data_IF_359757402564
#
_entry.id   IF_359757402564
#
_cell.length_a   1.000
_cell.length_b   1.000
_cell.length_c   1.000
_cell.angle_alpha   90.00
_cell.angle_beta   90.00
_cell.angle_gamma   90.00
#
_symmetry.space_group_name_H-M   'P 1'
#
loop_
_entity.id
_entity.type
_entity.pdbx_description
1 polymer ?
#
# COMPACT_ATOMS: atom_id res chain seq x y z
N UNK A 1 18.24 -29.23 -36.49
CA UNK A 1 17.87 -27.38 -36.10
C UNK A 1 17.50 -27.52 -34.43
N UNK A 2 18.35 -26.54 -34.15
CA UNK A 2 18.95 -26.03 -32.73
C UNK A 2 17.70 -25.49 -32.06
N UNK A 3 17.51 -25.79 -30.92
CA UNK A 3 16.44 -24.67 -30.90
C UNK A 3 17.08 -23.65 -30.44
N UNK A 4 17.89 -23.43 -29.80
CA UNK A 4 18.70 -22.02 -29.57
C UNK A 4 18.75 -21.03 -31.22
N UNK A 5 19.30 -21.70 -32.02
CA UNK A 5 19.08 -21.10 -33.57
C UNK A 5 17.68 -20.41 -34.01
N UNK A 6 16.78 -20.98 -33.31
CA UNK A 6 15.48 -20.00 -33.74
C UNK A 6 15.21 -18.51 -34.08
N UNK A 7 14.54 -18.13 -34.72
CA UNK A 7 14.49 -16.88 -34.98
C UNK A 7 13.85 -16.79 -33.16
N UNK A 8 13.95 -14.87 -32.30
CA UNK A 8 13.54 -14.72 -31.19
C UNK A 8 12.18 -14.91 -31.21
N UNK A 9 11.39 -14.22 -32.07
CA UNK A 9 9.64 -14.42 -32.02
C UNK A 9 9.12 -15.55 -31.97
N UNK A 10 9.68 -16.77 -33.02
CA UNK A 10 9.26 -18.00 -32.29
C UNK A 10 9.85 -18.24 -31.25
N UNK A 11 11.12 -18.29 -30.77
CA UNK A 11 11.21 -18.90 -29.18
C UNK A 11 10.50 -17.74 -28.60
N UNK A 12 10.00 -17.10 -28.51
CA UNK A 12 9.26 -16.60 -27.32
C UNK A 12 7.61 -16.89 -27.49
N UNK A 13 7.18 -17.12 -28.70
CA UNK A 13 5.82 -17.95 -28.64
C UNK A 13 5.84 -19.17 -27.92
N UNK A 14 6.93 -19.87 -27.80
CA UNK A 14 7.21 -21.39 -27.17
C UNK A 14 7.24 -20.51 -25.70
N UNK A 15 8.05 -19.99 -25.43
CA UNK A 15 8.33 -19.31 -23.87
C UNK A 15 6.98 -19.40 -23.66
N UNK A 16 5.87 -18.47 -24.10
CA UNK A 16 4.26 -17.95 -23.60
C UNK A 16 3.52 -19.17 -23.26
N UNK A 17 4.13 -20.51 -23.41
CA UNK A 17 3.38 -21.39 -23.42
C UNK A 17 3.93 -22.46 -22.06
N UNK A 18 4.85 -21.56 -21.46
CA UNK A 18 5.33 -22.89 -20.58
C UNK A 18 5.52 -22.19 -18.89
N UNK A 19 4.92 -23.19 -18.31
CA UNK A 19 4.97 -22.66 -16.85
C UNK A 19 5.68 -22.24 -16.28
N UNK A 20 6.17 -21.62 -15.60
CA UNK A 20 7.27 -20.97 -14.47
C UNK A 20 7.92 -22.24 -13.85
N UNK A 21 7.54 -23.04 -13.38
CA UNK A 21 8.54 -23.92 -12.89
C UNK A 21 9.48 -24.90 -14.33
N UNK A 22 8.48 -24.70 -15.37
CA UNK A 22 9.20 -25.51 -16.73
C UNK A 22 10.08 -24.19 -17.15
N UNK A 23 10.05 -23.12 -16.67
CA UNK A 23 10.98 -22.07 -17.22
C UNK A 23 12.47 -22.22 -16.74
N UNK A 24 12.50 -22.03 -15.37
CA UNK A 24 12.93 -22.65 -14.18
C UNK A 24 14.03 -23.13 -14.58
N UNK A 25 13.45 -24.30 -14.73
CA UNK A 25 13.92 -25.83 -14.87
C UNK A 25 14.87 -25.36 -16.32
N UNK A 26 14.06 -24.96 -17.00
CA UNK A 26 14.96 -24.72 -18.70
C UNK A 26 15.87 -23.83 -18.50
N UNK A 27 15.79 -22.36 -17.58
CA UNK A 27 17.26 -21.75 -17.13
C UNK A 27 18.40 -22.51 -16.32
N UNK A 28 18.07 -23.65 -15.91
CA UNK A 28 18.69 -23.93 -14.75
C UNK A 28 19.82 -25.35 -15.47
N UNK A 29 19.27 -25.52 -16.52
CA UNK A 29 19.71 -26.97 -17.23
C UNK A 29 20.52 -26.11 -18.58
N UNK A 30 19.92 -24.81 -19.06
CA UNK A 30 20.54 -23.88 -20.26
C UNK A 30 22.22 -23.11 -19.40
N UNK A 31 22.20 -22.72 -17.98
CA UNK A 31 22.94 -22.47 -17.30
C UNK A 31 24.11 -23.56 -17.13
N UNK A 32 24.15 -24.85 -17.23
CA UNK A 32 24.76 -26.09 -17.16
C UNK A 32 25.50 -26.24 -18.50
N UNK A 33 25.31 -25.52 -19.88
CA UNK A 33 25.67 -25.72 -20.85
C UNK A 33 26.40 -24.81 -21.56
N UNK A 34 27.40 -25.27 -22.08
CA UNK A 34 28.49 -23.73 -22.27
C UNK A 34 28.64 -23.01 -23.58
N UNK A 35 27.52 -23.30 -23.77
CA UNK A 35 27.20 -22.80 -25.29
C UNK A 35 26.93 -21.12 -25.25
N UNK A 36 27.72 -20.31 -25.81
CA UNK A 36 27.24 -18.69 -25.71
C UNK A 36 25.91 -18.30 -26.38
N UNK A 37 25.14 -19.30 -27.35
CA UNK A 37 23.68 -18.74 -27.72
C UNK A 37 22.59 -19.14 -26.17
N UNK A 38 23.22 -20.15 -25.38
CA UNK A 38 22.15 -20.16 -24.20
C UNK A 38 22.23 -18.72 -23.30
N UNK A 39 22.98 -18.52 -23.20
CA UNK A 39 23.03 -16.72 -22.87
C UNK A 39 21.81 -15.86 -23.15
N UNK A 40 21.63 -15.42 -24.33
CA UNK A 40 20.33 -15.52 -25.03
C UNK A 40 19.32 -16.18 -25.17
N UNK A 41 19.04 -16.97 -24.91
CA UNK A 41 17.88 -17.84 -24.81
C UNK A 41 17.63 -17.29 -22.80
N UNK A 42 18.66 -17.80 -22.20
CA UNK A 42 18.18 -17.64 -21.00
C UNK A 42 17.35 -16.23 -20.82
N UNK A 43 18.26 -14.83 -21.55
CA UNK A 43 17.67 -13.85 -21.03
C UNK A 43 16.21 -13.65 -21.82
N UNK A 44 16.11 -14.03 -22.83
CA UNK A 44 14.95 -14.04 -23.90
C UNK A 44 13.51 -15.06 -22.79
N UNK A 45 13.83 -15.78 -21.92
CA UNK A 45 13.24 -16.65 -21.21
C UNK A 45 13.05 -15.67 -19.98
N UNK A 46 14.02 -15.02 -19.00
CA UNK A 46 13.57 -13.95 -18.06
C UNK A 46 12.54 -12.91 -18.43
N UNK A 47 12.72 -12.49 -19.95
CA UNK A 47 11.65 -11.08 -20.71
C UNK A 47 10.18 -11.76 -20.48
N UNK A 48 10.27 -12.98 -20.82
CA UNK A 48 8.94 -13.75 -20.75
C UNK A 48 8.21 -14.07 -19.50
N UNK A 49 9.17 -14.43 -18.26
CA UNK A 49 8.92 -14.51 -17.19
C UNK A 49 8.47 -13.09 -16.30
N UNK A 50 9.31 -12.10 -16.74
CA UNK A 50 9.00 -10.83 -16.03
C UNK A 50 8.44 -9.87 -16.85
N UNK A 51 7.98 -9.82 -17.86
CA UNK A 51 6.94 -8.59 -18.67
C UNK A 51 5.85 -7.98 -17.93
N UNK A 52 5.14 -8.87 -17.18
CA UNK A 52 4.12 -8.05 -17.04
C UNK A 52 4.10 -7.36 -15.30
N UNK A 53 3.61 -8.41 -13.89
CA UNK A 53 3.93 -8.30 -12.89
C UNK A 53 4.50 -9.07 -11.90
N UNK A 54 5.79 -8.74 -10.99
CA UNK A 54 6.35 -9.76 -10.45
C UNK A 54 5.85 -9.79 -9.36
N UNK A 55 6.14 -10.67 -8.21
CA UNK A 55 5.65 -10.52 -6.84
C UNK A 55 7.03 -10.64 -5.79
N UNK A 56 7.49 -10.72 -4.97
CA UNK A 56 8.53 -11.29 -4.17
C UNK A 56 7.74 -11.12 -3.20
N UNK A 57 7.65 -12.10 -2.66
CA UNK A 57 6.94 -12.70 -1.32
C UNK A 57 7.88 -13.59 0.00
N UNK A 58 8.22 -12.69 0.91
CA UNK A 58 9.11 -13.58 1.75
C UNK A 58 7.86 -14.26 2.89
N UNK A 59 8.28 -15.30 2.59
CA UNK A 59 7.22 -16.20 3.43
C UNK A 59 6.16 -16.49 4.52
N UNK A 60 5.03 -16.64 4.88
CA UNK A 60 4.34 -17.82 5.25
C UNK A 60 3.25 -17.79 6.05
N UNK A 61 2.22 -17.44 5.11
CA UNK A 61 0.71 -17.58 5.60
C UNK A 61 -0.23 -17.17 4.37
N UNK A 62 -1.12 -17.86 3.96
CA UNK A 62 -1.79 -17.85 2.73
C UNK A 62 -1.43 -17.24 1.67
N UNK A 63 -1.32 -17.92 0.77
CA UNK A 63 -1.02 -17.18 -0.71
C UNK A 63 -2.49 -16.63 -1.29
N UNK A 64 -2.31 -15.47 -1.63
CA UNK A 64 -3.91 -14.99 -2.13
C UNK A 64 -4.11 -16.42 -3.56
N UNK A 65 -5.30 -16.81 -3.17
CA UNK A 65 -5.48 -17.73 -3.89
C UNK A 65 -5.80 -17.84 -5.43
N UNK A 66 -6.02 -16.30 -5.87
CA UNK A 66 -6.29 -16.03 -6.77
C UNK A 66 -5.90 -14.90 -8.81
N UNK A 67 -4.61 -15.15 -8.36
CA UNK A 67 -3.40 -14.55 -9.78
C UNK A 67 -2.60 -15.47 -10.04
N UNK A 68 -2.36 -15.51 -11.24
CA UNK A 68 -1.32 -16.09 -11.98
C UNK A 68 0.21 -15.79 -11.47
N UNK A 69 0.52 -15.71 -9.60
CA UNK A 69 2.20 -15.20 -9.89
C UNK A 69 3.28 -16.19 -9.42
N UNK A 70 4.49 -15.46 -10.27
CA UNK A 70 5.69 -15.53 -9.20
C UNK A 70 5.67 -15.67 -7.95
N UNK A 71 5.59 -16.43 -7.25
CA UNK A 71 5.82 -17.14 -5.86
C UNK A 71 8.04 -17.01 -5.94
N UNK A 72 8.39 -16.48 -5.62
CA UNK A 72 9.76 -16.40 -5.15
C UNK A 72 10.11 -16.59 -3.72
N UNK A 73 10.48 -17.50 -3.19
CA UNK A 73 10.85 -17.81 -1.82
C UNK A 73 12.21 -16.82 -1.55
N UNK A 74 12.43 -16.41 -0.62
CA UNK A 74 12.97 -15.27 0.82
C UNK A 74 14.89 -16.00 -0.11
N UNK A 75 14.62 -16.73 -0.30
CA UNK A 75 16.22 -17.43 -0.17
C UNK A 75 16.35 -17.10 -1.97
N UNK A 76 15.36 -17.21 -3.01
CA UNK A 76 15.36 -16.91 -4.25
C UNK A 76 15.18 -15.96 -5.05
N UNK A 77 14.84 -14.95 -4.07
CA UNK A 77 14.69 -13.03 -4.43
C UNK A 77 15.74 -12.82 -4.41
N UNK A 78 16.82 -12.98 -3.65
CA UNK A 78 18.24 -12.55 -3.93
C UNK A 78 18.82 -13.15 -5.41
N UNK A 79 18.61 -14.18 -5.71
CA UNK A 79 19.01 -14.73 -6.76
C UNK A 79 18.20 -13.93 -8.21
N UNK A 80 17.33 -14.02 -8.15
CA UNK A 80 16.53 -13.45 -9.13
C UNK A 80 16.04 -11.93 -9.15
N UNK A 81 16.13 -10.96 -8.58
CA UNK A 81 16.70 -9.64 -8.96
C UNK A 81 18.23 -9.62 -9.06
N UNK A 82 19.26 -10.41 -8.69
CA UNK A 82 20.65 -10.94 -9.09
C UNK A 82 20.94 -11.06 -10.73
N UNK A 83 20.01 -12.13 -10.87
CA UNK A 83 19.74 -12.62 -12.50
C UNK A 83 18.92 -11.32 -13.45
N UNK A 84 17.54 -10.43 -12.72
CA UNK A 84 17.19 -9.61 -13.69
C UNK A 84 17.96 -8.47 -13.45
N UNK A 85 18.77 -8.13 -12.71
CA UNK A 85 20.26 -7.14 -12.90
C UNK A 85 21.43 -7.61 -14.25
N UNK A 86 21.57 -8.77 -13.99
CA UNK A 86 22.15 -9.28 -14.90
C UNK A 86 22.57 -9.47 -16.16
N UNK A 87 20.77 -9.57 -16.69
CA UNK A 87 20.47 -9.43 -17.87
C UNK A 87 19.66 -8.25 -18.26
N UNK A 88 19.61 -7.40 -17.77
CA UNK A 88 19.33 -6.46 -17.94
C UNK A 88 17.58 -6.01 -17.90
N UNK A 89 16.84 -6.77 -17.32
CA UNK A 89 15.43 -7.02 -17.24
C UNK A 89 14.70 -6.47 -16.14
N UNK A 90 13.98 -5.35 -16.42
CA UNK A 90 12.76 -5.03 -15.69
C UNK A 90 11.49 -5.61 -15.45
N UNK A 91 10.59 -5.85 -14.79
CA UNK A 91 9.57 -5.87 -14.67
C UNK A 91 8.39 -4.91 -14.77
N UNK A 92 7.65 -4.72 -15.35
CA UNK A 92 6.35 -3.40 -15.54
C UNK A 92 6.04 -3.16 -14.10
N UNK A 93 5.56 -4.21 -13.62
CA UNK A 93 5.38 -3.91 -12.00
C UNK A 93 5.80 -4.65 -11.33
N UNK A 94 6.19 -4.56 -10.33
CA UNK A 94 7.55 -5.16 -9.13
C UNK A 94 6.25 -4.92 -7.67
N UNK A 95 6.01 -5.98 -7.05
CA UNK A 95 5.44 -6.08 -6.23
C UNK A 95 6.52 -6.79 -4.86
N UNK A 96 6.48 -5.77 -3.90
CA UNK A 96 7.19 -6.67 -2.35
C UNK A 96 6.11 -6.86 -1.22
N UNK A 97 6.04 -7.89 -1.13
CA UNK A 97 5.20 -8.45 -0.34
C UNK A 97 5.77 -9.04 1.11
N UNK A 98 5.60 -8.83 2.56
CA UNK A 98 6.10 -9.20 3.68
C UNK A 98 5.21 -9.59 4.41
N UNK A 99 4.63 -11.08 4.83
CA UNK A 99 3.80 -11.10 5.86
C UNK A 99 3.97 -11.79 6.91
N UNK A 100 3.62 -11.80 8.03
CA UNK A 100 4.70 -12.24 8.96
C UNK A 100 3.85 -13.77 9.69
N UNK A 101 4.18 -15.04 9.73
CA UNK A 101 3.45 -15.72 10.30
C UNK A 101 3.08 -15.87 11.95
N UNK A 102 2.12 -15.72 12.11
CA UNK A 102 1.66 -15.70 14.11
C UNK A 102 2.41 -16.45 14.63
N UNK A 103 3.22 -17.54 14.31
CA UNK A 103 3.64 -18.04 14.93
C UNK A 103 5.19 -17.86 15.36
N UNK A 104 6.11 -17.07 14.13
CA UNK A 104 7.16 -16.98 14.53
C UNK A 104 7.39 -15.39 13.48
N UNK A 105 8.18 -14.59 14.34
CA UNK A 105 8.25 -12.89 14.41
C UNK A 105 9.56 -12.92 14.14
N UNK A 106 10.55 -13.72 14.57
CA UNK A 106 11.74 -13.91 14.54
C UNK A 106 12.90 -14.09 12.97
N UNK A 107 12.06 -14.96 12.10
CA UNK A 107 12.29 -14.84 11.01
C UNK A 107 11.82 -13.84 10.62
N UNK A 108 10.60 -13.56 10.17
CA UNK A 108 9.98 -12.29 9.76
C UNK A 108 11.27 -11.08 10.22
N UNK A 109 11.80 -10.76 11.31
CA UNK A 109 12.94 -9.75 11.38
C UNK A 109 13.84 -10.11 10.42
N UNK A 110 14.20 -11.15 10.39
CA UNK A 110 15.49 -11.46 9.54
C UNK A 110 15.12 -11.32 8.80
N UNK A 111 13.83 -11.94 7.52
CA UNK A 111 13.39 -11.36 6.43
C UNK A 111 13.74 -9.45 6.31
N UNK A 112 13.21 -8.93 7.16
CA UNK A 112 13.07 -7.06 6.96
C UNK A 112 14.72 -7.22 7.10
N UNK A 113 15.89 -7.48 7.79
CA UNK A 113 17.02 -7.12 7.89
C UNK A 113 17.34 -7.75 6.77
N UNK A 114 17.29 -8.94 5.81
CA UNK A 114 17.77 -9.39 4.78
C UNK A 114 17.27 -8.07 3.91
N UNK A 115 16.08 -7.58 3.67
CA UNK A 115 15.67 -6.46 2.51
C UNK A 115 16.41 -4.87 3.09
N UNK A 116 17.16 -4.66 4.06
CA UNK A 116 18.12 -3.81 4.46
C UNK A 116 18.84 -3.96 4.30
N UNK A 117 19.87 -4.60 3.85
CA UNK A 117 21.01 -4.83 2.81
C UNK A 117 20.92 -5.02 1.30
N UNK A 118 19.44 -5.30 0.79
CA UNK A 118 19.30 -5.25 -0.86
C UNK A 118 19.11 -3.87 -1.21
N UNK A 119 18.38 -3.15 0.07
CA UNK A 119 18.06 -1.68 -0.37
C UNK A 119 19.83 -0.68 -0.32
N UNK A 120 20.67 -1.94 0.51
CA UNK A 120 22.06 -0.58 0.73
C UNK A 120 22.93 -1.25 -0.77
N UNK A 121 22.47 -2.00 -1.23
CA UNK A 121 23.40 -2.33 -2.55
C UNK A 121 22.44 -1.02 -3.65
N UNK A 122 23.85 -0.46 -4.38
CA UNK A 122 23.36 0.84 -5.54
C UNK A 122 22.84 -0.01 -6.98
N UNK A 123 23.31 -1.14 -7.00
CA UNK A 123 22.68 -1.82 -8.37
C UNK A 123 21.41 -2.19 -7.54
N UNK A 124 20.69 -2.43 -6.68
CA UNK A 124 19.54 -2.67 -6.56
C UNK A 124 18.84 -1.88 -6.34
N UNK A 125 19.54 -0.52 -6.07
CA UNK A 125 18.48 0.58 -6.01
C UNK A 125 18.13 1.29 -7.04
N UNK A 126 19.37 1.19 -8.12
CA UNK A 126 19.00 1.68 -9.50
C UNK A 126 18.14 0.66 -10.39
N UNK A 127 17.86 -0.83 -10.40
CA UNK A 127 17.33 -1.48 -10.40
C UNK A 127 15.51 -1.27 -9.97
N UNK A 128 15.43 -0.76 -8.92
CA UNK A 128 13.77 -0.86 -8.24
C UNK A 128 13.59 0.78 -8.95
N UNK A 129 14.17 1.79 -9.21
CA UNK A 129 14.10 3.10 -9.74
C UNK A 129 13.65 2.98 -10.97
N UNK A 130 13.91 1.82 -12.23
CA UNK A 130 14.07 1.38 -13.40
C UNK A 130 12.63 0.83 -13.40
N UNK A 131 12.02 0.49 -12.31
CA UNK A 131 10.99 -0.03 -12.04
C UNK A 131 9.41 0.50 -12.46
N UNK A 132 8.76 0.34 -13.87
CA UNK A 132 7.36 1.71 -13.75
C UNK A 132 6.06 1.56 -12.98
N UNK A 133 6.13 0.65 -12.27
CA UNK A 133 5.52 0.71 -11.16
C UNK A 133 5.44 -0.03 -10.03
N UNK A 134 5.85 0.31 -8.80
CA UNK A 134 6.04 -0.37 -7.34
C UNK A 134 5.27 -0.51 -6.45
N UNK A 135 5.29 -1.32 -6.05
CA UNK A 135 4.06 -1.52 -4.71
C UNK A 135 4.90 -2.41 -3.59
N UNK A 136 4.39 -2.10 -2.24
CA UNK A 136 5.04 -2.66 -1.17
C UNK A 136 4.00 -2.65 -0.12
N UNK A 137 3.89 -4.21 0.50
CA UNK A 137 2.53 -4.27 1.18
C UNK A 137 3.74 -5.36 2.35
N UNK A 138 3.38 -4.61 3.75
CA UNK A 138 3.74 -5.21 5.06
C UNK A 138 2.61 -5.36 5.64
N UNK A 139 2.50 -7.16 6.18
CA UNK A 139 1.47 -6.84 6.48
C UNK A 139 2.21 -7.96 8.22
N UNK A 140 1.99 -7.41 9.41
CA UNK A 140 2.31 -7.86 11.03
C UNK A 140 1.61 -8.81 10.99
N UNK A 141 0.26 -9.45 10.49
CA UNK A 141 -1.03 -10.45 11.22
C UNK A 141 -0.65 -10.71 13.02
N UNK A 142 -1.69 -10.06 13.68
CA UNK A 142 -2.36 -10.57 15.25
C UNK A 142 -3.28 -11.13 14.99
N UNK A 143 -3.01 -12.16 16.44
CA UNK A 143 -4.47 -12.67 16.35
C UNK A 143 -4.55 -12.53 17.75
N UNK A 144 -3.63 -12.15 19.06
CA UNK A 144 -3.69 -12.06 20.49
C UNK A 144 -2.91 -11.61 21.27
N UNK A 145 -1.60 -11.10 20.57
CA UNK A 145 -0.72 -11.00 21.55
C UNK A 145 0.30 -9.61 21.22
N UNK A 146 0.54 -8.21 21.70
CA UNK A 146 1.20 -7.53 21.58
C UNK A 146 2.07 -7.94 21.34
N UNK A 147 2.52 -7.06 19.94
CA UNK A 147 4.58 -7.07 19.35
C UNK A 147 5.27 -6.77 19.76
N UNK A 148 6.11 -7.34 20.07
CA UNK A 148 7.79 -7.23 20.54
C UNK A 148 8.10 -5.87 19.99
N UNK A 149 8.67 -5.02 20.49
CA UNK A 149 9.06 -3.67 20.40
C UNK A 149 10.21 -4.07 19.76
N UNK A 150 10.87 -4.65 19.36
CA UNK A 150 11.64 -5.11 18.56
C UNK A 150 11.41 -5.32 16.98
N UNK A 151 10.16 -6.05 16.87
CA UNK A 151 9.62 -6.27 15.48
C UNK A 151 9.00 -5.11 14.99
N UNK A 152 8.18 -4.12 16.06
CA UNK A 152 8.10 -2.70 15.59
C UNK A 152 9.20 -1.82 14.80
N UNK A 153 10.33 -2.01 15.95
CA UNK A 153 11.59 -1.47 15.51
C UNK A 153 11.43 -1.28 14.20
N UNK A 154 11.96 -2.70 13.62
CA UNK A 154 12.55 -3.39 12.46
C UNK A 154 11.19 -3.00 11.23
N UNK A 155 10.04 -2.87 11.55
CA UNK A 155 9.30 -2.03 10.68
C UNK A 155 9.15 -1.01 10.59
N UNK A 156 9.49 -0.12 11.41
CA UNK A 156 9.80 1.21 11.05
C UNK A 156 11.35 1.82 10.73
N UNK A 157 11.99 0.69 10.62
CA UNK A 157 12.99 1.35 10.19
C UNK A 157 13.36 0.52 8.34
N UNK A 158 12.58 -0.25 8.36
CA UNK A 158 12.38 -0.82 7.03
C UNK A 158 11.85 0.59 5.95
N UNK A 159 10.46 1.15 6.82
CA UNK A 159 10.38 2.42 6.59
C UNK A 159 10.73 3.58 6.35
N UNK A 160 11.72 3.43 7.14
CA UNK A 160 12.74 4.79 7.13
C UNK A 160 13.45 3.99 5.51
N UNK A 161 13.96 2.98 5.95
CA UNK A 161 14.82 2.34 4.44
C UNK A 161 14.50 2.71 2.77
N UNK A 162 13.43 2.73 2.97
CA UNK A 162 12.23 2.98 2.09
C UNK A 162 12.41 3.93 1.61
N UNK A 163 12.41 5.22 2.40
CA UNK A 163 12.97 5.92 1.90
C UNK A 163 13.75 6.75 1.36
N UNK A 164 15.06 5.94 1.25
CA UNK A 164 15.75 5.84 0.85
C UNK A 164 15.56 5.80 -1.02
N UNK A 165 14.66 5.09 -1.57
CA UNK A 165 13.64 5.03 -2.62
C UNK A 165 12.75 6.41 -2.80
N UNK A 166 12.47 7.36 -2.18
CA UNK A 166 11.71 8.21 -2.46
C UNK A 166 11.23 8.40 -4.21
N UNK A 167 12.01 8.57 -4.79
CA UNK A 167 11.92 8.90 -6.11
C UNK A 167 11.64 7.79 -7.43
N UNK A 168 11.37 6.03 -6.60
CA UNK A 168 11.14 5.39 -6.81
C UNK A 168 9.53 5.63 -7.66
N UNK A 169 9.05 4.78 -8.52
CA UNK A 169 7.57 4.60 -8.77
C UNK A 169 6.55 4.43 -7.99
N UNK A 170 6.67 4.26 -6.90
CA UNK A 170 5.46 3.63 -6.10
C UNK A 170 4.15 4.33 -6.23
N UNK A 171 3.67 3.06 -6.61
CA UNK A 171 2.10 3.23 -6.81
C UNK A 171 1.64 2.94 -5.25
N UNK A 172 1.66 1.80 -4.52
CA UNK A 172 0.94 1.83 -3.46
C UNK A 172 1.83 1.20 -1.87
N UNK A 173 1.38 1.44 -1.13
CA UNK A 173 2.59 1.53 0.28
C UNK A 173 1.31 0.91 1.01
N UNK A 174 1.66 -0.31 1.67
CA UNK A 174 0.59 -0.94 2.59
C UNK A 174 1.12 -1.67 4.22
N UNK A 175 1.07 -0.93 5.05
CA UNK A 175 1.46 -1.46 6.36
C UNK A 175 -0.20 -1.52 6.94
N UNK A 176 0.51 -2.98 7.68
CA UNK A 176 -1.42 -3.81 7.86
C UNK A 176 -0.89 -4.37 8.77
N UNK A 177 -1.76 -4.21 10.03
CA UNK A 177 -1.73 -5.06 11.62
C UNK A 177 -0.33 -5.06 12.14
N UNK A 178 0.22 -3.65 11.90
CA UNK A 178 1.82 -4.00 12.54
C UNK A 178 2.03 -3.23 13.83
N UNK A 179 0.74 -2.58 14.68
CA UNK A 179 1.02 -1.68 15.93
C UNK A 179 1.31 -0.12 16.09
N UNK A 180 2.12 -0.12 14.41
CA UNK A 180 2.78 1.16 14.17
C UNK A 180 2.61 2.50 14.87
N UNK A 181 1.02 2.44 15.37
CA UNK A 181 0.49 3.37 15.73
C UNK A 181 1.04 4.21 17.39
N UNK A 182 1.30 3.22 18.32
CA UNK A 182 1.82 2.78 19.04
C UNK A 182 3.38 3.43 19.48
N UNK A 183 4.18 3.56 18.57
CA UNK A 183 5.29 3.89 18.51
C UNK A 183 6.10 4.91 17.72
N UNK A 184 5.33 6.19 18.68
CA UNK A 184 6.34 7.52 17.87
C UNK A 184 5.59 7.86 16.77
N UNK A 185 4.11 7.87 16.66
CA UNK A 185 3.77 7.97 15.14
C UNK A 185 3.99 9.65 14.99
N UNK A 186 4.23 10.93 15.76
CA UNK A 186 5.43 11.82 15.45
C UNK A 186 6.55 11.98 14.96
N UNK A 187 6.90 10.66 14.62
CA UNK A 187 8.43 10.97 14.02
C UNK A 187 8.07 10.57 12.53
N UNK A 188 7.58 9.52 12.35
CA UNK A 188 7.07 8.71 11.32
C UNK A 188 6.33 8.89 10.51
N UNK A 189 4.83 9.96 10.62
CA UNK A 189 3.72 10.58 10.21
C UNK A 189 4.15 11.38 9.19
N UNK A 190 5.31 11.95 9.30
CA UNK A 190 6.18 13.14 8.11
C UNK A 190 6.02 12.54 7.06
N UNK A 191 7.04 10.83 7.33
CA UNK A 191 8.07 10.26 6.13
C UNK A 191 6.83 10.11 4.93
N UNK A 192 5.74 10.03 5.10
CA UNK A 192 5.16 9.86 3.59
C UNK A 192 5.13 10.76 2.45
N UNK A 193 5.01 12.33 3.02
CA UNK A 193 5.75 13.20 1.93
C UNK A 193 6.35 12.80 1.15
N UNK A 194 7.31 12.23 1.90
CA UNK A 194 8.99 11.68 0.94
C UNK A 194 8.30 10.98 -0.48
N UNK A 195 7.43 10.30 -0.30
CA UNK A 195 6.59 9.12 -1.31
C UNK A 195 6.22 10.02 -2.21
N UNK A 196 7.25 10.56 -3.86
CA UNK A 196 7.18 11.57 -4.21
C UNK A 196 5.57 11.22 -5.20
N UNK A 197 5.73 9.71 -5.87
CA UNK A 197 4.45 9.10 -6.56
C UNK A 197 3.49 8.78 -6.11
N UNK A 198 3.20 8.16 -4.85
CA UNK A 198 2.54 7.63 -4.16
C UNK A 198 1.29 7.86 -4.23
N UNK A 199 0.43 6.75 -4.97
CA UNK A 199 -1.11 7.11 -4.79
C UNK A 199 -2.04 6.42 -4.19
N UNK A 200 -1.50 5.22 -3.45
CA UNK A 200 -2.51 4.69 -2.19
C UNK A 200 -1.89 4.18 -0.97
N UNK A 201 -1.91 4.45 0.42
CA UNK A 201 -1.55 4.82 1.53
C UNK A 201 -2.74 3.80 2.30
N UNK A 202 -2.13 2.60 2.49
CA UNK A 202 -3.22 1.49 3.66
C UNK A 202 -2.25 1.53 5.20
N UNK A 203 -3.01 1.69 5.36
CA UNK A 203 -2.91 2.11 7.45
C UNK A 203 -3.68 1.30 8.13
N UNK A 204 -3.89 0.29 7.46
CA UNK A 204 -5.42 -0.69 8.18
C UNK A 204 -4.51 -1.21 9.76
N UNK A 205 -5.40 -1.21 10.65
CA UNK A 205 -5.12 -2.35 11.81
C UNK A 205 -4.00 -1.79 13.01
N UNK A 206 -3.05 -0.71 12.84
CA UNK A 206 -2.07 -0.18 13.55
C UNK A 206 -1.87 0.23 14.46
N UNK A 207 -2.93 0.27 15.08
CA UNK A 207 -3.58 1.44 16.80
C UNK A 207 -3.47 2.86 16.66
N UNK A 208 -3.41 3.70 15.16
CA UNK A 208 -3.11 4.91 15.42
C UNK A 208 -4.70 5.76 16.30
N UNK A 209 -4.15 6.61 17.06
CA UNK A 209 -4.91 7.28 17.65
C UNK A 209 -5.43 8.89 17.31
N UNK A 210 -5.95 9.48 17.67
CA UNK A 210 -6.23 10.99 17.34
C UNK A 210 -5.28 11.58 17.92
N UNK A 211 -4.74 11.27 19.35
CA UNK A 211 -4.05 12.13 20.04
C UNK A 211 -2.42 11.04 20.67
N UNK A 212 -2.09 11.72 20.99
CA UNK A 212 -0.83 11.12 21.62
C UNK A 212 -1.06 11.01 23.05
N UNK A 213 -0.76 10.17 23.56
CA UNK A 213 -1.08 10.15 25.01
C UNK A 213 -0.67 11.18 26.19
N UNK A 214 0.75 11.64 25.10
CA UNK A 214 1.71 12.45 26.68
C UNK A 214 1.22 13.88 25.51
N UNK A 215 0.85 14.07 24.51
CA UNK A 215 0.98 15.03 23.75
C UNK A 215 -0.38 15.95 23.65
N UNK A 216 -0.44 17.41 23.08
CA UNK A 216 -2.03 17.79 22.87
C UNK A 216 -2.09 18.29 21.95
N UNK A 217 -1.60 17.73 20.71
CA UNK A 217 -1.41 18.03 19.18
C UNK A 217 -2.17 16.77 18.68
N UNK A 218 -3.61 16.76 17.85
CA UNK A 218 -3.90 15.63 16.93
C UNK A 218 -2.77 15.20 15.89
N UNK A 219 -2.79 13.67 16.21
CA UNK A 219 -1.37 12.98 15.29
C UNK A 219 -1.83 13.29 13.97
N UNK A 220 -3.27 13.56 13.65
CA UNK A 220 -3.48 13.56 11.74
C UNK A 220 -3.33 15.27 11.30
N UNK A 221 -3.49 16.12 12.43
CA UNK A 221 -3.15 17.78 12.19
C UNK A 221 -1.61 18.06 11.69
N UNK A 222 -1.01 17.25 13.15
CA UNK A 222 0.37 18.16 13.85
C UNK A 222 1.78 17.21 13.01
N UNK A 223 1.24 16.08 12.37
CA UNK A 223 2.29 15.09 12.53
C UNK A 223 2.03 14.67 11.08
N UNK A 224 1.35 14.36 10.68
CA UNK A 224 1.58 13.62 9.54
C UNK A 224 0.89 14.34 8.15
N UNK A 225 2.11 14.16 7.66
CA UNK A 225 1.76 14.39 5.90
C UNK A 225 2.02 13.61 5.09
N UNK A 226 0.97 13.91 4.10
CA UNK A 226 0.52 13.12 3.40
C UNK A 226 0.80 13.46 1.80
N UNK A 227 1.01 12.17 0.99
CA UNK A 227 1.87 12.28 -0.48
C UNK A 227 0.72 13.30 -1.09
N UNK A 228 1.60 13.87 -2.36
CA UNK A 228 0.65 15.38 -3.06
C UNK A 228 0.06 14.06 -3.64
N UNK A 229 0.33 13.02 -3.96
CA UNK A 229 -0.52 12.53 -5.23
C UNK A 229 -1.65 11.24 -5.56
N UNK A 230 -1.56 11.21 -3.55
CA UNK A 230 -2.48 10.03 -2.89
C UNK A 230 -3.89 9.95 -3.74
N UNK A 231 -4.22 9.16 -4.03
CA UNK A 231 -5.66 8.91 -4.42
C UNK A 231 -6.57 8.12 -3.53
N UNK A 232 -6.03 7.36 -2.61
CA UNK A 232 -6.52 6.23 -1.86
C UNK A 232 -5.92 6.59 -0.50
N UNK A 233 -6.45 6.80 0.61
CA UNK A 233 -5.89 6.25 1.77
C UNK A 233 -6.90 5.52 2.64
N UNK A 234 -6.40 4.75 3.17
CA UNK A 234 -7.07 4.00 4.42
C UNK A 234 -6.12 3.85 5.65
N UNK A 235 -7.11 4.16 6.83
CA UNK A 235 -7.07 4.23 7.77
C UNK A 235 -8.48 3.18 8.48
N UNK A 236 -8.50 2.27 8.43
CA UNK A 236 -9.30 1.32 8.72
C UNK A 236 -8.86 0.51 10.31
N UNK A 237 -9.62 0.04 10.78
CA UNK A 237 -9.27 -0.50 12.08
C UNK A 237 -8.75 0.07 13.36
N UNK A 238 -8.37 1.46 13.51
CA UNK A 238 -7.78 1.89 13.92
C UNK A 238 -8.30 2.76 15.32
N UNK A 239 -7.56 3.31 16.30
CA UNK A 239 -8.44 4.32 17.07
C UNK A 239 -8.55 5.76 17.09
N UNK A 240 -8.66 6.03 15.97
CA UNK A 240 -9.31 7.63 15.58
C UNK A 240 -10.58 7.70 16.48
N UNK A 241 -10.44 8.55 16.86
CA UNK A 241 -11.87 9.63 17.57
C UNK A 241 -12.59 10.44 16.98
N UNK A 242 -11.59 11.56 15.87
CA UNK A 242 -12.35 12.22 15.40
C UNK A 242 -11.60 12.44 14.11
N UNK A 243 -12.07 12.66 13.18
CA UNK A 243 -11.44 13.57 12.20
C UNK A 243 -11.72 14.58 11.62
N UNK A 244 -11.37 15.77 12.07
CA UNK A 244 -11.42 17.17 11.93
C UNK A 244 -11.45 18.11 10.68
N UNK A 245 -12.36 18.81 10.71
CA UNK A 245 -12.16 19.57 9.73
C UNK A 245 -10.95 20.06 8.90
N UNK A 246 -9.85 20.49 10.11
CA UNK A 246 -8.46 20.92 9.69
C UNK A 246 -7.76 19.69 9.45
N UNK A 247 -8.05 18.16 9.56
CA UNK A 247 -7.58 17.29 8.90
C UNK A 247 -8.03 16.98 8.14
N UNK A 248 -9.10 16.91 7.19
CA UNK A 248 -9.80 16.77 6.42
C UNK A 248 -8.94 17.88 4.72
N UNK A 249 -8.56 19.48 5.26
CA UNK A 249 -7.75 20.28 4.96
C UNK A 249 -6.11 20.05 4.25
N UNK A 250 -6.14 19.19 5.22
CA UNK A 250 -4.39 18.34 5.35
C UNK A 250 -4.33 17.65 4.11
N UNK A 251 -5.17 16.44 3.85
CA UNK A 251 -5.31 15.57 2.53
C UNK A 251 -5.67 16.69 1.30
N UNK A 252 -4.40 15.61 0.29
CA UNK A 252 -4.12 16.26 -0.96
C UNK A 252 -6.09 16.48 -1.18
N UNK A 253 -6.03 17.41 -2.49
CA UNK A 253 -6.96 17.73 -3.29
C UNK A 253 -7.32 16.55 -4.61
N UNK A 254 -6.20 15.35 -4.65
CA UNK A 254 -6.20 14.21 -5.51
C UNK A 254 -6.86 13.09 -4.78
N UNK A 255 -7.27 12.94 -3.72
CA UNK A 255 -7.46 12.11 -2.98
C UNK A 255 -8.86 11.60 -3.34
N UNK A 256 -9.44 10.50 -4.10
CA UNK A 256 -10.39 10.08 -4.42
C UNK A 256 -11.18 9.10 -3.65
N UNK A 257 -10.83 8.32 -2.91
CA UNK A 257 -11.00 7.42 -1.36
C UNK A 257 -10.78 7.60 -0.03
N UNK A 258 -11.28 8.21 0.86
CA UNK A 258 -10.88 8.10 1.97
C UNK A 258 -11.73 7.33 3.11
N UNK A 259 -11.33 6.12 3.63
CA UNK A 259 -11.69 4.79 4.52
C UNK A 259 -11.22 5.11 5.89
N UNK A 260 -11.89 5.30 6.83
CA UNK A 260 -12.15 5.01 8.09
C UNK A 260 -12.95 4.24 8.88
N UNK A 261 -13.20 3.11 8.01
CA UNK A 261 -14.21 2.31 8.67
C UNK A 261 -13.02 1.40 9.58
N UNK A 262 -14.55 0.57 11.18
CA UNK A 262 -13.94 0.53 12.02
C UNK A 262 -13.27 0.96 12.69
N UNK A 263 -13.45 2.46 13.03
CA UNK A 263 -12.50 2.92 14.21
C UNK A 263 -13.60 2.90 15.13
N UNK A 264 -12.61 4.70 16.23
CA UNK A 264 -13.85 5.04 17.50
C UNK A 264 -14.18 6.30 16.85
N UNK A 265 -14.44 6.26 15.57
CA UNK A 265 -14.96 7.84 15.38
C UNK A 265 -15.91 8.62 16.81
N UNK A 266 -16.60 9.38 17.34
CA UNK A 266 -17.57 9.88 17.67
C UNK A 266 -17.88 11.44 16.90
N UNK A 267 -17.16 11.62 16.27
CA UNK A 267 -17.58 12.65 15.41
C UNK A 267 -16.91 13.24 14.22
N UNK A 268 -16.99 13.82 12.60
CA UNK A 268 -16.30 13.73 11.58
C UNK A 268 -16.70 14.83 10.78
N UNK A 269 -15.76 15.60 10.14
CA UNK A 269 -15.61 17.07 9.90
C UNK A 269 -16.08 18.27 10.94
N UNK A 270 -15.97 18.30 11.84
CA UNK A 270 -16.38 19.29 13.27
C UNK A 270 -14.84 19.81 13.18
N UNK A 271 -15.35 21.09 14.03
CA UNK A 271 -14.07 22.07 14.78
C UNK A 271 -13.40 22.90 13.51
N UNK A 272 -14.15 23.20 12.63
CA UNK A 272 -13.74 24.01 11.72
C UNK A 272 -14.78 24.35 10.45
N UNK A 273 -14.52 25.48 9.41
CA UNK A 273 -15.45 25.25 7.90
C UNK A 273 -14.81 24.61 6.94
N UNK A 274 -15.49 23.65 6.06
CA UNK A 274 -14.86 22.80 5.28
C UNK A 274 -16.01 22.33 4.59
N UNK A 275 -15.87 22.65 2.98
CA UNK A 275 -16.72 22.18 1.96
C UNK A 275 -15.72 21.13 1.07
N UNK A 276 -16.06 19.98 1.17
CA UNK A 276 -15.21 19.02 0.14
C UNK A 276 -15.33 19.02 -1.07
N UNK A 277 -16.24 19.54 -1.96
CA UNK A 277 -15.92 20.32 -2.98
C UNK A 277 -15.08 21.13 -3.26
N UNK A 278 -14.60 21.71 -2.51
CA UNK A 278 -13.47 22.91 -2.28
C UNK A 278 -12.20 22.33 -2.37
N UNK A 279 -12.38 21.56 -1.01
CA UNK A 279 -11.03 21.06 -0.79
C UNK A 279 -10.29 19.74 -1.03
N UNK A 280 -11.07 19.03 -1.41
CA UNK A 280 -10.95 17.71 -1.81
C UNK A 280 -12.24 16.95 -3.71
N UNK A 281 -11.69 17.84 -4.58
CA UNK A 281 -12.67 18.09 -5.46
C UNK A 281 -12.61 16.73 -6.34
N UNK A 282 -12.07 16.00 -5.73
CA UNK A 282 -11.51 14.40 -6.39
C UNK A 282 -12.08 13.29 -6.01
N UNK A 283 -12.98 13.45 -4.57
CA UNK A 283 -13.11 12.66 -3.42
C UNK A 283 -14.73 11.85 -4.09
N UNK A 284 -14.59 10.66 -3.90
CA UNK A 284 -15.76 9.79 -4.42
C UNK A 284 -16.48 8.84 -3.40
N UNK A 285 -15.42 8.29 -2.23
CA UNK A 285 -15.88 7.68 -1.70
C UNK A 285 -15.19 7.93 -0.08
N UNK A 286 -16.57 8.38 0.74
CA UNK A 286 -15.98 8.09 2.10
C UNK A 286 -16.81 7.36 2.94
N UNK A 287 -15.52 6.23 3.64
CA UNK A 287 -16.36 5.40 4.32
C UNK A 287 -16.09 5.51 5.51
N UNK A 288 -17.46 5.90 6.50
CA UNK A 288 -17.18 5.71 7.82
C UNK A 288 -17.80 4.77 8.94
N UNK A 289 -18.36 3.47 8.25
CA UNK A 289 -18.76 2.38 8.33
C UNK A 289 -18.41 1.83 10.03
N UNK A 290 -19.20 1.38 10.65
CA UNK A 290 -18.80 0.62 11.79
C UNK A 290 -17.87 1.33 13.20
N UNK A 291 -18.30 2.60 12.48
CA UNK A 291 -18.06 3.39 13.45
C UNK A 291 -19.42 4.13 14.79
N UNK A 292 -19.45 2.99 15.55
CA UNK A 292 -20.37 2.84 16.57
C UNK A 292 -20.72 4.03 17.05
N UNK A 293 -19.78 4.74 17.88
CA UNK A 293 -19.96 5.96 18.44
C UNK A 293 -20.00 7.27 17.50
N UNK A 294 -20.34 7.16 16.23
CA UNK A 294 -20.41 8.44 15.37
C UNK A 294 -21.86 8.84 15.88
N UNK A 295 -21.71 9.82 16.26
CA UNK A 295 -22.93 10.76 16.33
C UNK A 295 -23.33 11.76 15.48
N UNK A 296 -21.93 12.67 15.20
CA UNK A 296 -22.06 13.47 14.19
C UNK A 296 -21.64 13.27 13.04
N UNK A 297 -22.30 13.93 12.14
CA UNK A 297 -21.30 14.11 10.63
C UNK A 297 -21.72 15.64 10.38
N UNK A 298 -20.62 16.47 10.13
CA UNK A 298 -21.12 17.89 9.83
C UNK A 298 -21.57 18.09 8.14
N UNK A 299 -22.87 18.70 8.16
CA UNK A 299 -23.47 18.81 7.54
C UNK A 299 -22.95 19.82 6.11
N UNK A 300 -22.08 20.94 6.68
CA UNK A 300 -21.70 21.54 6.12
C UNK A 300 -20.82 21.44 4.76
N UNK A 301 -20.22 20.03 5.43
CA UNK A 301 -18.85 19.34 4.33
C UNK A 301 -19.83 19.30 2.94
N UNK A 302 -21.13 18.77 2.82
CA UNK A 302 -21.71 18.41 1.67
C UNK A 302 -22.07 19.55 0.61
N UNK A 303 -22.09 20.67 0.56
CA UNK A 303 -22.10 21.67 0.41
C UNK A 303 -21.42 22.11 -0.82
N UNK A 304 -21.87 22.44 -2.38
CA UNK A 304 -21.42 22.67 -3.63
C UNK A 304 -21.42 21.21 -4.23
N UNK A 305 -21.43 20.29 -3.62
CA UNK A 305 -21.28 19.04 -4.11
C UNK A 305 -21.97 18.87 -5.52
N UNK A 306 -23.11 18.99 -5.96
CA UNK A 306 -24.19 19.34 -6.84
C UNK A 306 -23.25 20.40 -8.17
N UNK A 307 -22.51 21.85 -7.46
CA UNK A 307 -22.23 22.45 -7.90
C UNK A 307 -21.11 22.15 -9.03
N UNK A 308 -20.49 21.54 -8.10
CA UNK A 308 -18.80 21.09 -8.94
C UNK A 308 -19.29 19.51 -9.88
N UNK A 309 -20.50 18.75 -9.74
CA UNK A 309 -20.32 17.60 -10.14
C UNK A 309 -20.28 16.75 -9.47
N UNK A 310 -19.64 16.53 -8.09
CA UNK A 310 -18.91 15.69 -7.44
C UNK A 310 -19.64 14.00 -7.17
N UNK A 311 -19.26 13.56 -7.82
CA UNK A 311 -19.59 12.10 -7.48
C UNK A 311 -19.14 11.94 -6.38
N UNK A 312 -19.92 11.73 -4.98
CA UNK A 312 -19.76 11.79 -3.80
C UNK A 312 -20.52 10.38 -3.48
N UNK A 313 -19.85 9.47 -3.10
CA UNK A 313 -20.68 8.21 -1.58
C UNK A 313 -20.43 8.87 -0.29
N UNK A 314 -21.01 8.63 0.39
CA UNK A 314 -20.79 8.63 1.95
C UNK A 314 -21.40 7.07 2.74
N UNK A 315 -20.63 6.17 2.66
CA UNK A 315 -21.26 5.22 3.67
C UNK A 315 -21.42 5.29 5.48
N UNK A 316 -22.09 4.67 6.21
CA UNK A 316 -22.20 5.53 7.37
C UNK A 316 -23.13 4.22 8.25
N UNK A 317 -23.20 2.99 7.60
CA UNK A 317 -23.61 1.83 7.97
C UNK A 317 -22.99 1.61 9.27
N UNK A 318 -24.24 0.84 9.99
CA UNK A 318 -23.96 0.81 11.39
C UNK A 318 -23.38 1.62 12.45
N UNK A 319 -23.52 3.11 12.20
CA UNK A 319 -23.01 4.31 13.32
C UNK A 319 -24.59 4.52 14.21
N UNK A 320 -24.23 5.38 15.05
CA UNK A 320 -25.17 5.95 16.22
C UNK A 320 -25.64 7.36 15.96
N UNK A 321 -26.00 7.23 14.53
CA UNK A 321 -25.79 9.12 14.48
C UNK A 321 -27.25 9.91 14.92
N UNK A 322 -27.05 10.75 15.16
CA UNK A 322 -28.22 11.43 16.32
C UNK A 322 -29.48 12.16 15.54
N UNK A 323 -30.96 11.67 15.62
CA UNK A 323 -31.83 11.89 14.81
C UNK A 323 -31.94 13.38 14.55
N UNK A 324 -31.58 14.45 14.84
CA UNK A 324 -31.68 15.49 14.38
C UNK A 324 -30.62 15.94 13.62
N UNK A 325 -29.37 15.35 14.13
CA UNK A 325 -28.37 15.73 13.06
C UNK A 325 -28.36 14.95 11.74
N UNK A 326 -28.50 13.64 11.97
CA UNK A 326 -28.72 12.97 10.49
C UNK A 326 -30.30 13.30 9.65
N UNK A 327 -31.35 13.67 10.16
CA UNK A 327 -32.47 14.34 9.20
C UNK A 327 -31.59 15.91 8.29
N UNK A 328 -31.08 16.61 8.86
CA UNK A 328 -30.56 17.89 8.11
C UNK A 328 -28.75 17.17 7.38
N UNK A 329 -27.86 15.86 7.63
CA UNK A 329 -27.82 15.21 7.07
C UNK A 329 -28.42 15.06 5.15
N UNK A 330 -28.74 13.87 6.06
CA UNK A 330 -30.14 13.54 4.80
C UNK A 330 -30.69 14.34 3.83
N UNK A 331 -31.64 15.92 4.27
CA UNK A 331 -31.64 16.83 3.44
C UNK A 331 -30.90 17.50 2.75
N UNK A 332 -29.42 17.75 3.21
CA UNK A 332 -28.40 18.20 2.59
C UNK A 332 -27.84 17.30 1.81
N UNK A 333 -27.89 15.53 2.15
CA UNK A 333 -27.31 15.20 1.08
C UNK A 333 -28.08 15.23 -0.30
N UNK A 334 -29.41 14.96 0.24
CA UNK A 334 -30.44 15.07 -1.11
C UNK A 334 -30.45 16.25 -2.06
N UNK A 335 -30.66 17.05 -1.29
CA UNK A 335 -30.02 18.32 -2.25
C UNK A 335 -28.97 18.42 -2.65
N UNK A 336 -27.72 18.06 -2.29
CA UNK A 336 -26.30 18.22 -3.20
C UNK A 336 -26.00 17.42 -3.83
N UNK A 337 -26.98 15.88 -3.97
CA UNK A 337 -27.02 14.63 -4.86
C UNK A 337 -26.02 13.70 -4.52
N UNK A 338 -25.40 14.25 -3.33
CA UNK A 338 -24.60 12.99 -2.24
C UNK A 338 -25.32 11.62 -2.11
N UNK A 339 -24.84 10.49 -2.49
CA UNK A 339 -25.26 9.02 -2.28
C UNK A 339 -25.37 8.91 -0.50
N UNK A 340 -25.79 8.78 0.21
CA UNK A 340 -25.57 8.38 1.85
C UNK A 340 -26.02 6.65 2.12
N UNK A 341 -25.33 6.03 2.41
CA UNK A 341 -25.55 4.84 2.97
C UNK A 341 -25.33 4.49 4.30
N UNK A 342 -26.70 4.43 4.81
CA UNK A 342 -26.82 4.37 6.66
C UNK A 342 -27.12 3.25 6.49
#
# INVERSE_FOLDING_TARGET
>A
MNFLDLPQELILRVFKNLSLDDSRSLISSLHSCKDPTAQRVIKLLWITCCSDKVIISFPNTETPSSEPFDFVSSMDVYDTIKEHIKYDIAPNHLQLFFSRNPRDYTRFQNYLQDVWTLLDSETVKKYLLAVPILDIELRGNLISTESPTSLVSSILNTFVKLTTLRDANWKSLKLVSTDLGDYFPQKWGRLFEEFRSLQELVLDDNLIRSQHPIEIISLLEGYFKWPLHLRVLSLRRNLISNFSATALKLLPGTLEVLDLENNILEEFGMHGEVRLADELPHLRLINLSNNRGLVKIQPLLLQGAQDRSMDLTIKAENCNLYTPVLTALVEIANFEKVKLII
#
